data_IF_457624015130
#
_entry.id   IF_457624015130
#
_cell.length_a   1.000
_cell.length_b   1.000
_cell.length_c   1.000
_cell.angle_alpha   90.00
_cell.angle_beta   90.00
_cell.angle_gamma   90.00
#
_symmetry.space_group_name_H-M   'P 1'
#
loop_
_entity.id
_entity.type
_entity.pdbx_description
1 polymer ?
#
# COMPACT_ATOMS: atom_id res chain seq x y z
N UNK A 1 -2.06 -30.17 8.20
CA UNK A 1 -2.22 -31.74 6.72
C UNK A 1 -3.19 -30.73 5.67
N UNK A 2 -3.11 -30.26 4.92
CA UNK A 2 -4.13 -30.13 3.95
C UNK A 2 -3.55 -30.26 2.48
N UNK A 3 -3.60 -32.02 2.09
CA UNK A 3 -2.92 -32.11 1.09
C UNK A 3 -4.00 -31.78 0.18
N UNK A 4 -3.16 -30.56 -0.58
CA UNK A 4 -3.58 -29.83 -2.34
C UNK A 4 -3.79 -31.21 -3.01
N UNK A 5 -5.16 -31.43 -3.87
CA UNK A 5 -5.05 -32.60 -4.56
C UNK A 5 -4.75 -31.90 -5.40
N UNK A 6 -3.88 -32.77 -6.94
CA UNK A 6 -2.91 -32.26 -7.88
C UNK A 6 -4.07 -31.70 -9.31
N UNK A 7 -4.22 -30.56 -9.26
CA UNK A 7 -4.59 -29.85 -10.27
C UNK A 7 -4.38 -30.89 -11.39
N UNK A 8 -5.15 -31.41 -12.63
CA UNK A 8 -5.39 -31.93 -13.40
C UNK A 8 -4.22 -31.96 -14.68
N UNK A 9 -3.57 -32.36 -15.23
CA UNK A 9 -2.00 -32.32 -16.24
C UNK A 9 -3.04 -31.21 -17.27
N UNK A 10 -2.88 -29.84 -17.46
CA UNK A 10 -3.04 -29.27 -18.39
C UNK A 10 -3.03 -29.69 -19.97
N UNK A 11 -3.96 -29.74 -20.79
CA UNK A 11 -4.33 -30.19 -21.58
C UNK A 11 -2.82 -30.53 -22.52
N UNK A 12 -2.27 -31.37 -23.00
CA UNK A 12 -1.34 -32.32 -23.58
C UNK A 12 -0.72 -30.64 -24.10
N UNK A 13 0.76 -30.98 -23.98
CA UNK A 13 1.70 -29.75 -24.33
C UNK A 13 1.99 -30.15 -25.78
N UNK A 14 0.70 -29.98 -27.12
CA UNK A 14 1.45 -30.51 -28.30
C UNK A 14 1.84 -29.12 -28.64
N UNK A 15 2.21 -28.17 -28.94
CA UNK A 15 2.42 -27.26 -30.07
C UNK A 15 3.05 -26.01 -29.55
N UNK A 16 4.03 -26.03 -28.43
CA UNK A 16 5.10 -25.42 -28.35
C UNK A 16 6.55 -25.93 -29.37
N UNK A 17 6.47 -25.89 -30.51
CA UNK A 17 7.85 -26.46 -31.21
C UNK A 17 9.32 -26.23 -30.58
N UNK A 18 9.44 -26.17 -29.87
CA UNK A 18 10.92 -25.87 -29.15
C UNK A 18 11.27 -27.76 -28.94
N UNK A 19 11.94 -27.89 -30.13
CA UNK A 19 12.26 -29.19 -30.01
C UNK A 19 14.18 -29.24 -29.86
N UNK A 20 14.19 -28.11 -29.28
CA UNK A 20 16.02 -27.66 -29.15
C UNK A 20 16.00 -27.65 -27.97
N UNK A 21 16.00 -28.72 -27.34
CA UNK A 21 16.06 -29.00 -25.72
C UNK A 21 17.80 -28.16 -25.46
N UNK A 22 18.27 -28.31 -26.08
CA UNK A 22 20.01 -27.61 -25.93
C UNK A 22 20.14 -26.03 -25.75
N UNK A 23 19.30 -25.32 -26.21
CA UNK A 23 18.98 -23.88 -26.50
C UNK A 23 18.57 -23.15 -24.92
N UNK A 24 17.16 -24.36 -25.12
CA UNK A 24 16.63 -23.93 -23.69
C UNK A 24 17.55 -23.75 -22.68
N UNK A 25 18.25 -25.25 -22.50
CA UNK A 25 19.26 -25.71 -21.09
C UNK A 25 20.29 -24.36 -21.39
N UNK A 26 21.19 -23.99 -22.23
CA UNK A 26 21.72 -23.09 -22.05
C UNK A 26 21.08 -21.58 -22.05
N UNK A 27 19.90 -21.35 -22.03
CA UNK A 27 19.11 -19.89 -21.65
C UNK A 27 19.03 -20.22 -19.99
N UNK A 28 18.76 -21.19 -19.42
CA UNK A 28 18.49 -21.68 -18.32
C UNK A 28 19.72 -21.48 -17.63
N UNK A 29 20.65 -21.96 -17.89
CA UNK A 29 21.93 -21.22 -16.93
C UNK A 29 22.40 -20.11 -16.67
N UNK A 30 22.29 -19.45 -18.32
CA UNK A 30 22.59 -18.16 -18.23
C UNK A 30 21.43 -17.41 -17.40
N UNK A 31 20.22 -17.65 -17.39
CA UNK A 31 19.17 -16.88 -16.76
C UNK A 31 19.52 -17.13 -15.29
N UNK A 32 19.68 -18.79 -14.54
CA UNK A 32 20.16 -18.85 -13.09
C UNK A 32 21.23 -18.42 -12.76
N UNK A 33 22.34 -17.81 -13.70
CA UNK A 33 23.50 -16.92 -13.19
C UNK A 33 22.97 -15.45 -12.85
N UNK A 34 21.70 -14.63 -13.42
CA UNK A 34 21.51 -13.15 -13.07
C UNK A 34 21.10 -13.48 -11.76
N UNK A 35 21.24 -12.31 -10.91
CA UNK A 35 21.13 -11.74 -9.44
C UNK A 35 19.35 -11.69 -9.59
N UNK A 36 19.10 -11.19 -10.72
CA UNK A 36 17.11 -10.38 -10.80
C UNK A 36 16.26 -11.95 -11.60
N UNK A 37 14.95 -11.50 -10.60
CA UNK A 37 14.03 -12.58 -11.18
C UNK A 37 13.96 -12.10 -12.85
N UNK A 38 14.19 -13.30 -13.27
CA UNK A 38 14.18 -13.15 -15.07
C UNK A 38 13.43 -14.29 -15.84
N UNK A 39 12.70 -13.66 -16.82
CA UNK A 39 11.97 -15.19 -17.57
C UNK A 39 11.97 -14.91 -19.29
N UNK A 40 11.98 -15.97 -19.88
CA UNK A 40 11.93 -15.77 -21.21
C UNK A 40 10.75 -16.06 -21.28
N UNK A 41 9.56 -15.56 -22.17
CA UNK A 41 8.15 -16.25 -22.35
C UNK A 41 7.99 -16.23 -23.88
N UNK A 42 6.91 -17.02 -24.33
CA UNK A 42 6.86 -16.97 -26.18
C UNK A 42 5.93 -16.14 -26.44
N UNK A 43 5.20 -16.07 -27.48
CA UNK A 43 4.70 -15.14 -28.12
C UNK A 43 3.00 -14.78 -27.57
N UNK A 44 2.68 -16.00 -26.83
CA UNK A 44 1.24 -16.64 -26.32
C UNK A 44 1.82 -15.93 -24.76
N UNK A 45 3.22 -15.00 -24.25
CA UNK A 45 3.65 -14.66 -23.03
C UNK A 45 3.65 -15.77 -21.64
N UNK A 46 3.94 -17.15 -22.58
CA UNK A 46 4.01 -18.47 -21.55
C UNK A 46 5.48 -18.19 -21.50
N UNK A 47 5.90 -18.68 -20.01
CA UNK A 47 7.50 -18.33 -18.97
C UNK A 47 7.81 -20.25 -20.16
N UNK A 48 9.02 -19.88 -20.43
CA UNK A 48 9.70 -20.93 -21.55
C UNK A 48 10.72 -21.40 -20.17
N UNK A 49 11.68 -20.11 -20.11
CA UNK A 49 12.43 -20.02 -18.82
C UNK A 49 12.19 -19.29 -17.75
N UNK A 50 13.14 -19.95 -16.41
CA UNK A 50 13.05 -18.36 -15.38
C UNK A 50 14.49 -19.07 -14.63
N UNK A 51 14.47 -17.63 -13.53
CA UNK A 51 15.67 -18.42 -12.65
C UNK A 51 14.69 -17.52 -11.07
N UNK A 52 15.19 -17.93 -10.47
CA UNK A 52 14.19 -17.48 -8.87
C UNK A 52 13.95 -16.10 -8.92
N UNK A 53 12.71 -15.60 -8.46
CA UNK A 53 11.97 -14.43 -8.45
C UNK A 53 12.20 -14.36 -6.30
N UNK A 54 13.15 -13.72 -6.01
CA UNK A 54 13.31 -13.41 -4.53
C UNK A 54 11.93 -11.71 -4.68
N UNK A 55 11.20 -12.15 -3.58
CA UNK A 55 9.82 -11.22 -3.52
C UNK A 55 10.31 -10.71 -1.89
N UNK A 56 11.38 -10.59 -0.88
CA UNK A 56 11.79 -10.67 0.16
C UNK A 56 11.43 -11.96 1.22
N UNK A 57 12.20 -12.01 1.98
CA UNK A 57 12.26 -12.59 3.45
C UNK A 57 12.39 -14.41 2.95
N UNK A 58 13.53 -14.22 1.94
CA UNK A 58 14.28 -15.80 1.75
C UNK A 58 13.09 -16.80 1.01
N UNK A 59 11.50 -16.64 0.24
CA UNK A 59 11.05 -17.64 0.11
C UNK A 59 11.29 -17.55 -1.50
N UNK A 60 12.30 -18.09 -1.74
CA UNK A 60 12.41 -18.63 -3.34
C UNK A 60 11.33 -19.33 -3.74
N UNK A 61 11.14 -18.72 -4.83
CA UNK A 61 9.87 -19.82 -5.60
C UNK A 61 10.84 -20.59 -6.66
N UNK A 62 10.60 -21.57 -6.64
CA UNK A 62 11.70 -22.78 -7.13
C UNK A 62 11.32 -22.64 -8.93
N UNK A 63 12.06 -22.56 -10.02
CA UNK A 63 11.23 -22.15 -11.17
C UNK A 63 10.89 -23.57 -12.13
N UNK A 64 11.38 -24.76 -11.55
CA UNK A 64 11.11 -25.57 -12.62
C UNK A 64 9.53 -25.93 -12.55
N UNK A 65 9.00 -25.45 -11.73
CA UNK A 65 7.45 -25.58 -12.19
C UNK A 65 6.51 -24.69 -12.65
N UNK A 66 7.28 -24.09 -13.42
CA UNK A 66 6.24 -22.90 -14.28
C UNK A 66 6.27 -22.71 -15.31
N UNK A 67 7.20 -23.51 -16.14
CA UNK A 67 7.07 -24.25 -17.90
C UNK A 67 5.93 -24.09 -18.16
N UNK A 68 5.55 -23.06 -19.33
CA UNK A 68 4.23 -23.08 -19.77
C UNK A 68 2.74 -22.12 -19.31
N UNK A 69 3.31 -21.84 -17.60
CA UNK A 69 2.96 -21.08 -16.94
C UNK A 69 2.62 -19.40 -17.65
N UNK A 70 1.53 -18.82 -17.20
CA UNK A 70 0.98 -17.23 -17.73
C UNK A 70 1.97 -16.30 -16.49
N UNK A 71 2.63 -15.19 -16.89
CA UNK A 71 2.53 -14.35 -16.20
C UNK A 71 1.94 -13.81 -15.40
N UNK A 72 2.36 -14.10 -13.93
CA UNK A 72 1.44 -13.68 -12.31
C UNK A 72 0.97 -14.63 -11.65
N UNK A 73 0.92 -15.60 -12.06
CA UNK A 73 1.10 -17.01 -11.49
C UNK A 73 2.24 -17.49 -10.66
N UNK A 74 3.49 -17.29 -11.23
CA UNK A 74 5.18 -17.53 -10.52
C UNK A 74 5.10 -16.67 -9.45
N UNK A 75 4.72 -15.22 -9.70
CA UNK A 75 4.56 -13.79 -8.94
C UNK A 75 3.90 -14.07 -7.49
N UNK A 76 3.30 -15.35 -7.45
CA UNK A 76 1.94 -15.60 -6.15
C UNK A 76 1.11 -14.27 -5.82
N UNK A 77 0.91 -13.76 -7.16
CA UNK A 77 -0.01 -12.17 -7.56
C UNK A 77 -0.76 -13.14 -7.09
N UNK A 78 -2.12 -11.87 -5.50
CA UNK A 78 -3.13 -12.20 -5.07
C UNK A 78 -4.61 -12.40 -6.18
N UNK A 79 -3.66 -11.32 -7.01
CA UNK A 79 -5.24 -10.64 -8.11
C UNK A 79 -5.16 -12.05 -9.18
N UNK A 80 -4.12 -12.72 -9.56
CA UNK A 80 -4.02 -13.73 -10.29
C UNK A 80 -5.01 -14.84 -10.37
N UNK A 81 -4.14 -15.46 -8.37
CA UNK A 81 -5.05 -16.26 -7.64
C UNK A 81 -6.74 -15.99 -7.82
N UNK A 82 -6.82 -14.99 -7.76
CA UNK A 82 -8.12 -14.96 -7.22
C UNK A 82 -9.12 -15.11 -8.09
N UNK A 83 -8.36 -14.54 -9.45
CA UNK A 83 -9.11 -14.80 -11.01
C UNK A 83 -8.82 -16.24 -11.61
N UNK A 84 -8.40 -16.50 -12.76
CA UNK A 84 -8.37 -17.31 -13.53
C UNK A 84 -6.92 -17.63 -13.36
N UNK A 85 -6.11 -17.86 -12.26
CA UNK A 85 -4.79 -18.13 -11.77
C UNK A 85 -3.90 -17.29 -12.78
N UNK A 86 -4.23 -16.56 -13.68
CA UNK A 86 -2.79 -15.70 -14.30
C UNK A 86 -3.03 -14.53 -14.62
N UNK A 87 -2.33 -13.56 -15.05
CA UNK A 87 -2.69 -11.99 -15.23
C UNK A 87 -3.69 -12.18 -16.31
N UNK A 88 -4.31 -11.72 -16.04
CA UNK A 88 -5.91 -11.16 -17.45
C UNK A 88 -5.50 -10.08 -17.69
N UNK A 89 -6.23 -9.64 -18.40
CA UNK A 89 -7.27 -8.06 -19.03
C UNK A 89 -7.89 -7.26 -18.69
N UNK A 90 -8.77 -8.18 -17.60
CA UNK A 90 -9.89 -7.83 -16.81
C UNK A 90 -9.48 -7.31 -15.43
N UNK A 91 -10.45 -6.24 -15.36
CA UNK A 91 -11.10 -6.20 -13.76
C UNK A 91 -9.82 -5.01 -13.60
N UNK A 92 -9.24 -5.84 -11.89
CA UNK A 92 -8.08 -4.91 -11.30
C UNK A 92 -6.93 -5.32 -12.60
N UNK A 93 -6.54 -6.25 -13.63
CA UNK A 93 -4.89 -6.63 -13.95
C UNK A 93 -5.26 -5.84 -15.48
N UNK A 94 -6.01 -5.39 -15.49
CA UNK A 94 -6.53 -4.13 -16.56
C UNK A 94 -5.38 -2.36 -16.43
N UNK A 95 -5.15 -2.49 -14.85
CA UNK A 95 -4.52 -1.69 -14.52
C UNK A 95 -2.81 -1.84 -14.36
N UNK A 96 -2.59 -2.98 -14.11
CA UNK A 96 -1.38 -3.59 -13.69
C UNK A 96 -0.15 -3.37 -14.79
N UNK A 97 0.67 -2.70 -14.29
CA UNK A 97 2.16 -2.31 -14.78
C UNK A 97 2.49 -3.58 -15.47
N UNK A 98 2.21 -4.53 -14.94
CA UNK A 98 2.97 -6.21 -15.35
C UNK A 98 2.25 -6.41 -17.16
N UNK A 99 0.77 -6.95 -17.19
CA UNK A 99 0.41 -7.91 -18.30
C UNK A 99 1.21 -6.64 -19.47
N UNK A 100 0.38 -5.13 -19.11
CA UNK A 100 0.70 -3.37 -20.05
C UNK A 100 2.25 -3.73 -20.22
N UNK A 101 3.03 -3.77 -19.78
CA UNK A 101 4.49 -3.62 -20.28
C UNK A 101 4.53 -5.34 -21.03
N UNK A 102 4.21 -6.18 -21.44
CA UNK A 102 4.57 -7.30 -22.01
C UNK A 102 4.04 -7.06 -23.40
N UNK A 103 2.26 -6.70 -23.17
CA UNK A 103 1.03 -5.74 -24.52
C UNK A 103 2.16 -5.03 -25.27
N UNK A 104 2.62 -3.91 -24.11
CA UNK A 104 3.47 -3.11 -25.16
C UNK A 104 4.30 -2.89 -26.03
N UNK A 105 5.21 -3.70 -24.96
CA UNK A 105 6.78 -4.14 -25.74
C UNK A 105 6.41 -5.46 -27.28
N UNK A 106 5.46 -6.63 -26.97
CA UNK A 106 5.36 -7.14 -28.01
C UNK A 106 4.62 -7.06 -29.03
N UNK A 107 3.36 -5.55 -28.92
CA UNK A 107 3.19 -4.97 -30.12
C UNK A 107 3.79 -3.85 -30.78
N UNK A 108 4.77 -2.78 -29.60
CA UNK A 108 5.36 -2.22 -30.39
C UNK A 108 6.64 -2.55 -31.11
N UNK A 109 7.61 -4.05 -30.34
CA UNK A 109 9.22 -4.45 -30.67
C UNK A 109 9.94 -3.68 -30.20
N UNK A 110 9.81 -3.04 -29.40
CA UNK A 110 10.27 -2.03 -28.00
C UNK A 110 11.05 -2.28 -27.11
N UNK A 111 11.92 -2.07 -26.54
CA UNK A 111 12.38 -2.42 -24.58
C UNK A 111 11.14 -1.27 -24.19
N UNK A 112 10.51 -2.25 -23.14
CA UNK A 112 9.64 -1.39 -21.91
C UNK A 112 9.87 -1.70 -21.03
N UNK A 113 9.98 -0.40 -20.26
CA UNK A 113 10.84 0.13 -18.25
C UNK A 113 9.39 0.01 -17.62
N UNK A 114 8.69 -0.40 -16.54
CA UNK A 114 7.67 0.01 -15.93
C UNK A 114 7.98 -0.08 -14.57
N UNK A 115 7.58 0.57 -13.58
CA UNK A 115 7.22 0.03 -12.14
C UNK A 115 6.15 0.58 -11.91
N UNK A 116 5.45 -0.66 -11.27
CA UNK A 116 4.37 -1.18 -10.76
C UNK A 116 4.26 -1.94 -9.28
N UNK A 117 2.77 -1.81 -8.50
CA UNK A 117 2.62 -2.76 -7.12
C UNK A 117 2.53 -3.76 -7.37
N UNK A 118 2.50 -4.62 -7.23
CA UNK A 118 1.63 -6.10 -6.50
C UNK A 118 1.60 -6.43 -5.11
N UNK A 119 0.11 -7.29 -5.49
CA UNK A 119 -0.15 -7.62 -3.93
C UNK A 119 0.24 -9.30 -3.72
N UNK A 120 1.39 -9.65 -2.70
CA UNK A 120 1.64 -11.03 -2.78
C UNK A 120 0.61 -11.43 -1.48
N UNK A 121 0.93 -13.08 -0.85
CA UNK A 121 0.35 -13.40 0.46
C UNK A 121 1.75 -12.91 0.99
N UNK A 122 1.85 -12.77 2.17
CA UNK A 122 2.73 -12.47 3.61
C UNK A 122 1.78 -13.60 4.49
N UNK A 123 2.96 -13.96 5.62
CA UNK A 123 2.29 -14.92 6.56
C UNK A 123 0.80 -14.47 7.57
N UNK A 124 0.59 -13.80 8.05
CA UNK A 124 -0.72 -13.21 8.60
C UNK A 124 -1.18 -12.09 7.57
N UNK A 125 -1.25 -11.25 6.38
CA UNK A 125 -1.99 -10.75 6.12
C UNK A 125 -1.22 -10.82 4.25
N UNK A 126 -1.75 -10.25 3.47
CA UNK A 126 -1.00 -9.79 1.91
C UNK A 126 -0.06 -9.03 1.97
N UNK A 127 0.58 -8.72 1.24
CA UNK A 127 1.73 -7.74 1.20
C UNK A 127 1.81 -7.25 -0.25
N UNK A 128 1.97 -5.89 0.02
CA UNK A 128 2.33 -5.26 -1.79
C UNK A 128 4.22 -5.05 -1.58
N UNK A 129 4.30 -5.25 -2.67
CA UNK A 129 5.73 -5.12 -3.03
C UNK A 129 5.67 -4.56 -4.89
N UNK A 130 6.28 -3.28 -4.31
CA UNK A 130 7.05 -2.47 -5.59
C UNK A 130 8.43 -3.14 -6.36
N UNK A 131 7.69 -3.45 -7.72
CA UNK A 131 8.51 -3.84 -8.54
C UNK A 131 9.19 -3.05 -9.87
N UNK A 132 10.30 -3.49 -10.37
CA UNK A 132 10.53 -2.31 -11.43
C UNK A 132 10.91 -3.56 -12.73
N UNK A 133 9.71 -3.68 -13.76
CA UNK A 133 9.97 -4.58 -15.05
C UNK A 133 10.47 -3.81 -15.72
N UNK A 134 11.49 -4.44 -16.46
CA UNK A 134 12.06 -4.41 -17.86
C UNK A 134 11.48 -5.81 -19.13
N UNK A 135 11.29 -5.34 -19.78
CA UNK A 135 10.29 -6.55 -21.27
C UNK A 135 11.18 -5.83 -22.08
N UNK A 136 11.79 -7.04 -22.99
CA UNK A 136 13.02 -6.65 -24.07
C UNK A 136 12.55 -7.44 -24.91
N UNK A 137 11.70 -7.42 -26.26
CA UNK A 137 11.87 -8.03 -27.53
C UNK A 137 13.02 -8.97 -27.70
N UNK A 138 13.00 -10.44 -27.89
CA UNK A 138 14.26 -11.05 -28.48
C UNK A 138 13.89 -12.01 -29.83
N UNK A 139 14.70 -11.80 -30.86
CA UNK A 139 14.33 -13.00 -31.84
C UNK A 139 15.51 -14.16 -31.51
N UNK A 140 14.99 -15.02 -31.28
CA UNK A 140 16.25 -16.59 -31.41
C UNK A 140 15.92 -17.24 -32.75
N UNK A 141 16.59 -17.71 -33.36
CA UNK A 141 16.58 -18.08 -34.58
C UNK A 141 15.38 -17.39 -35.53
N UNK A 142 14.08 -17.80 -35.82
CA UNK A 142 13.09 -17.40 -36.13
C UNK A 142 11.88 -17.28 -35.74
N UNK A 143 12.26 -17.47 -33.94
CA UNK A 143 11.24 -17.21 -33.09
C UNK A 143 11.06 -15.49 -32.35
N UNK A 144 9.69 -15.07 -32.23
CA UNK A 144 9.77 -14.12 -31.56
C UNK A 144 9.50 -14.05 -30.14
N UNK A 145 10.75 -13.94 -28.46
CA UNK A 145 10.66 -14.28 -28.03
C UNK A 145 10.38 -12.81 -26.70
N UNK A 146 10.25 -12.84 -25.68
CA UNK A 146 10.50 -11.56 -24.87
C UNK A 146 11.40 -11.80 -23.43
N UNK A 147 12.06 -11.28 -23.36
CA UNK A 147 12.95 -11.34 -22.28
C UNK A 147 12.13 -10.32 -20.98
N UNK A 148 11.86 -11.03 -20.27
CA UNK A 148 11.41 -10.02 -18.73
C UNK A 148 12.16 -10.36 -17.30
N UNK A 149 12.74 -9.01 -16.53
CA UNK A 149 13.29 -8.75 -15.64
C UNK A 149 12.49 -8.35 -14.78
N UNK A 150 12.62 -8.80 -13.19
CA UNK A 150 11.73 -8.32 -12.22
C UNK A 150 12.64 -8.11 -11.23
N UNK A 151 12.94 -6.44 -10.55
CA UNK A 151 13.42 -6.11 -9.69
C UNK A 151 12.54 -5.83 -8.48
N UNK A 152 12.92 -6.49 -7.38
CA UNK A 152 12.03 -5.76 -5.92
C UNK A 152 12.75 -4.07 -5.86
N UNK A 153 11.91 -3.38 -6.07
CA UNK A 153 12.72 -1.85 -5.85
C UNK A 153 12.23 -1.49 -4.08
N UNK A 154 11.43 -2.36 -3.66
CA UNK A 154 10.60 -1.66 -1.80
C UNK A 154 11.47 -1.28 -1.13
N UNK A 155 12.45 -1.57 -0.93
CA UNK A 155 13.63 -0.76 0.02
C UNK A 155 14.22 0.30 -0.83
N UNK A 156 14.82 0.05 -2.47
CA UNK A 156 15.07 1.60 -3.05
C UNK A 156 13.62 2.78 -2.74
N UNK A 157 12.59 2.40 -3.06
CA UNK A 157 11.28 2.77 -2.80
C UNK A 157 11.45 3.74 -1.54
N UNK A 158 11.42 2.78 -0.75
CA UNK A 158 11.76 2.77 0.78
C UNK A 158 12.25 4.32 1.61
N UNK A 159 13.76 4.13 1.25
CA UNK A 159 14.76 4.90 0.85
C UNK A 159 14.82 5.88 0.57
N UNK A 160 14.23 6.24 -0.73
CA UNK A 160 14.04 7.80 -1.95
C UNK A 160 12.66 8.24 -0.73
N UNK A 161 11.61 7.88 -0.17
CA UNK A 161 10.41 8.45 0.07
C UNK A 161 10.72 8.52 1.54
N UNK A 162 11.73 8.25 1.96
CA UNK A 162 12.13 9.18 3.54
C UNK A 162 12.64 10.10 3.52
N UNK A 163 13.86 10.11 2.44
CA UNK A 163 14.92 11.42 1.74
C UNK A 163 14.29 12.55 1.34
N UNK A 164 13.06 12.36 0.24
CA UNK A 164 12.78 13.23 -0.31
C UNK A 164 11.12 13.56 0.38
N UNK A 165 10.19 12.94 0.87
CA UNK A 165 8.80 13.69 1.36
C UNK A 165 9.54 13.74 2.75
N UNK A 166 9.86 13.65 3.54
CA UNK A 166 10.35 13.98 4.86
C UNK A 166 11.17 15.14 5.46
N UNK A 167 12.21 14.74 4.42
CA UNK A 167 13.09 16.38 4.23
C UNK A 167 12.76 17.36 3.79
N UNK A 168 11.66 17.34 3.09
CA UNK A 168 11.36 18.30 2.20
C UNK A 168 10.29 18.98 3.01
N UNK A 169 9.32 18.79 3.99
CA UNK A 169 8.16 18.80 4.50
C UNK A 169 9.04 19.55 5.68
N UNK A 170 9.75 18.84 6.68
CA UNK A 170 10.89 18.95 7.66
C UNK A 170 11.42 20.92 7.14
N UNK A 171 12.32 20.75 5.72
CA UNK A 171 12.42 21.93 5.79
C UNK A 171 11.96 22.90 5.22
N UNK A 172 10.46 22.42 4.91
CA UNK A 172 9.33 23.84 4.83
C UNK A 172 8.96 24.11 5.98
N UNK A 173 8.38 23.61 6.51
CA UNK A 173 7.98 23.78 8.34
C UNK A 173 8.88 24.79 8.89
N UNK A 174 10.21 23.97 9.28
CA UNK A 174 11.34 24.93 9.61
C UNK A 174 11.67 26.18 8.91
N UNK A 175 11.32 26.40 7.35
CA UNK A 175 11.64 27.52 6.85
C UNK A 175 10.67 28.43 7.33
N UNK A 176 9.02 27.89 7.03
CA UNK A 176 8.42 28.99 7.39
C UNK A 176 8.70 29.18 9.29
N UNK A 177 8.68 28.43 9.84
CA UNK A 177 9.08 28.91 11.62
C UNK A 177 10.62 30.14 11.41
N UNK A 178 11.47 29.61 10.50
CA UNK A 178 12.81 30.75 10.56
C UNK A 178 11.99 32.34 10.08
N UNK A 179 11.11 32.26 8.83
CA UNK A 179 10.47 33.53 9.05
C UNK A 179 9.49 33.79 9.74
N UNK A 180 8.97 33.30 10.73
CA UNK A 180 8.09 33.55 11.60
C UNK A 180 8.55 34.39 12.88
N UNK A 181 9.96 33.46 13.09
CA UNK A 181 10.99 34.08 14.22
C UNK A 181 11.72 35.50 14.10
N UNK A 182 12.29 35.44 12.93
CA UNK A 182 12.62 36.41 11.69
C UNK A 182 11.77 37.83 12.31
N UNK A 183 10.44 37.79 11.57
CA UNK A 183 9.64 38.70 11.65
C UNK A 183 9.04 39.20 13.13
N UNK A 184 9.24 38.17 14.02
CA UNK A 184 8.55 38.56 15.72
C UNK A 184 10.26 39.26 15.88
N UNK A 185 11.45 39.26 15.69
CA UNK A 185 12.68 39.55 15.96
C UNK A 185 12.87 41.04 15.71
N UNK A 186 12.73 41.39 14.02
CA UNK A 186 12.54 42.84 13.33
C UNK A 186 11.70 43.49 13.93
N UNK A 187 10.94 43.14 15.14
CA UNK A 187 9.53 43.64 15.66
C UNK A 187 8.77 44.30 15.02
N UNK A 188 7.35 43.21 15.21
CA UNK A 188 5.96 43.39 14.67
C UNK A 188 4.88 44.37 15.54
N UNK A 189 3.72 44.39 15.19
CA UNK A 189 2.93 45.06 16.32
C UNK A 189 2.15 44.26 17.52
N UNK A 190 2.40 44.65 18.64
CA UNK A 190 1.83 44.12 19.59
C UNK A 190 1.07 43.03 19.43
N UNK A 191 -0.53 43.75 18.60
CA UNK A 191 -1.67 42.64 18.34
C UNK A 191 -1.25 41.50 17.73
N UNK A 192 -0.59 41.70 16.80
CA UNK A 192 -0.13 40.79 15.78
C UNK A 192 1.30 39.30 16.39
N UNK A 193 1.64 39.55 17.46
CA UNK A 193 2.94 38.89 18.34
C UNK A 193 2.10 37.78 18.39
N UNK A 194 1.13 38.01 19.51
CA UNK A 194 0.44 36.63 20.50
C UNK A 194 -0.44 35.64 19.14
N UNK A 195 -0.49 36.47 18.35
CA UNK A 195 -1.39 35.27 16.90
C UNK A 195 0.54 34.56 16.31
N UNK A 196 0.80 34.83 16.16
CA UNK A 196 2.00 34.69 15.70
C UNK A 196 2.82 33.87 16.54
N UNK A 197 3.12 34.07 17.58
CA UNK A 197 3.28 33.43 18.74
C UNK A 197 2.60 31.82 18.89
N UNK A 198 1.56 32.32 18.94
CA UNK A 198 0.49 30.88 18.66
C UNK A 198 0.78 29.94 17.68
N UNK A 199 0.71 30.78 16.23
CA UNK A 199 0.90 30.15 14.70
C UNK A 199 2.37 29.30 15.42
N UNK A 200 3.09 30.20 15.67
CA UNK A 200 4.82 29.50 15.78
C UNK A 200 4.52 28.06 16.93
N UNK A 201 3.74 27.97 17.94
CA UNK A 201 3.41 26.66 18.87
C UNK A 201 2.55 26.10 18.04
N UNK A 202 1.99 25.78 16.95
CA UNK A 202 0.86 24.92 15.98
C UNK A 202 2.21 24.31 15.45
N UNK A 203 2.93 25.11 14.21
CA UNK A 203 3.90 24.44 13.73
C UNK A 203 4.43 23.42 13.98
N UNK A 204 5.30 23.93 15.28
CA UNK A 204 6.19 23.22 16.22
C UNK A 204 5.49 22.38 16.38
N UNK A 205 4.32 21.89 16.73
CA UNK A 205 3.44 21.00 17.52
C UNK A 205 2.89 20.30 16.30
N UNK A 206 2.68 20.36 15.36
CA UNK A 206 3.33 19.86 13.84
C UNK A 206 4.50 19.16 13.56
N UNK A 207 5.18 20.03 13.56
CA UNK A 207 6.36 19.54 12.76
C UNK A 207 7.09 17.84 14.08
N UNK A 208 7.03 17.97 15.53
CA UNK A 208 6.95 17.35 15.93
C UNK A 208 6.29 15.95 15.84
N UNK A 209 4.77 16.15 15.74
CA UNK A 209 3.81 15.18 15.25
C UNK A 209 4.37 14.38 13.91
N UNK A 210 4.67 15.08 12.75
CA UNK A 210 4.79 14.52 11.78
C UNK A 210 6.77 13.31 11.86
N UNK A 211 7.53 14.36 12.49
CA UNK A 211 8.76 13.67 13.38
C UNK A 211 8.84 11.84 14.09
N UNK A 212 7.43 12.09 14.71
CA UNK A 212 7.26 10.95 15.87
C UNK A 212 6.54 10.10 14.82
N UNK A 213 5.70 10.50 14.14
CA UNK A 213 4.94 9.96 12.62
C UNK A 213 6.12 8.84 12.12
N UNK A 214 7.04 9.66 11.51
CA UNK A 214 7.73 9.25 10.27
C UNK A 214 8.56 8.01 11.27
N UNK A 215 8.99 8.67 12.57
CA UNK A 215 9.96 7.41 13.30
C UNK A 215 9.35 5.95 13.86
N UNK A 216 7.65 6.62 14.31
CA UNK A 216 7.07 4.97 14.05
C UNK A 216 6.89 4.18 13.28
N UNK A 217 6.68 4.98 12.06
CA UNK A 217 6.75 3.96 10.88
C UNK A 217 7.74 3.59 10.27
N UNK A 218 8.98 3.75 10.26
CA UNK A 218 10.44 3.39 10.33
C UNK A 218 10.46 2.24 10.96
N UNK A 219 10.11 2.11 12.72
CA UNK A 219 10.45 1.12 13.45
C UNK A 219 9.10 0.02 13.05
N UNK A 220 7.89 0.28 12.70
CA UNK A 220 6.95 -0.14 11.91
C UNK A 220 7.09 -1.45 10.82
N UNK A 221 8.12 -0.63 9.86
CA UNK A 221 8.54 -1.24 8.86
C UNK A 221 9.60 -2.27 8.99
N UNK A 222 10.76 -2.04 9.97
CA UNK A 222 11.98 -2.69 9.97
C UNK A 222 11.29 -3.50 11.58
N UNK A 223 9.95 -4.01 11.36
CA UNK A 223 9.72 -5.37 12.60
C UNK A 223 10.06 -4.36 14.13
N UNK A 224 11.00 -3.08 14.73
CA UNK A 224 10.77 -3.14 15.84
C UNK A 224 9.85 -2.03 16.56
N UNK A 225 9.28 -1.98 15.84
CA UNK A 225 7.93 -0.96 16.40
C UNK A 225 7.24 -1.87 17.61
N UNK A 226 7.51 -1.83 18.92
CA UNK A 226 6.73 -2.35 20.06
C UNK A 226 5.44 -1.73 20.40
N UNK A 227 4.48 -2.54 20.16
CA UNK A 227 3.13 -2.17 20.68
C UNK A 227 2.87 -2.26 22.23
N UNK A 228 2.31 -1.52 23.09
CA UNK A 228 1.66 -1.29 24.29
C UNK A 228 0.08 -1.36 24.52
N UNK A 229 0.03 -2.82 24.48
CA UNK A 229 -1.90 -3.36 24.56
C UNK A 229 -2.23 -2.75 25.83
N UNK A 230 -3.35 -1.52 25.78
CA UNK A 230 -4.00 -1.50 27.26
C UNK A 230 -5.35 -1.63 27.29
N UNK A 231 -6.45 -1.65 27.93
CA UNK A 231 -7.73 -1.89 28.27
C UNK A 231 -8.55 -0.24 27.83
N UNK A 232 -9.04 -0.14 26.96
CA UNK A 232 -9.53 1.21 26.17
C UNK A 232 -11.04 0.99 26.09
N UNK A 233 -11.53 1.65 26.39
CA UNK A 233 -12.81 2.21 25.65
C UNK A 233 -12.66 3.10 24.63
N UNK A 234 -13.27 2.03 22.65
CA UNK A 234 -13.60 2.67 21.60
C UNK A 234 -14.08 3.93 21.85
N UNK A 235 -15.35 4.11 22.04
CA UNK A 235 -15.54 5.12 21.60
C UNK A 235 -15.19 6.52 22.36
N UNK A 236 -14.51 6.03 23.43
CA UNK A 236 -13.19 7.52 24.04
C UNK A 236 -12.28 7.55 23.06
N UNK A 237 -11.73 6.49 22.38
CA UNK A 237 -10.99 7.06 21.41
C UNK A 237 -11.24 7.55 20.38
N UNK A 238 -12.40 7.37 19.79
CA UNK A 238 -13.06 7.82 18.42
C UNK A 238 -12.80 9.38 18.83
N UNK A 239 -13.68 9.65 20.12
CA UNK A 239 -14.14 10.87 20.61
C UNK A 239 -12.93 12.18 20.66
N UNK A 240 -11.95 11.29 21.44
CA UNK A 240 -10.46 11.80 21.25
C UNK A 240 -10.01 12.86 19.96
N UNK A 241 -10.33 11.23 18.74
CA UNK A 241 -9.51 11.58 17.53
C UNK A 241 -10.42 12.58 16.89
N UNK A 242 -11.74 12.70 17.00
CA UNK A 242 -12.49 13.89 16.41
C UNK A 242 -12.50 14.94 16.89
N UNK A 243 -12.50 15.51 18.20
CA UNK A 243 -11.96 16.72 19.06
C UNK A 243 -10.56 16.96 18.90
N UNK A 244 -9.67 16.05 18.54
CA UNK A 244 -8.42 16.49 17.96
C UNK A 244 -8.42 17.28 16.54
N UNK A 245 -9.16 16.83 15.33
CA UNK A 245 -9.60 16.94 14.12
C UNK A 245 -10.17 18.10 14.33
N UNK A 246 -11.36 18.11 14.86
CA UNK A 246 -12.39 19.68 14.73
C UNK A 246 -11.38 20.89 15.31
N UNK A 247 -10.29 20.37 16.73
CA UNK A 247 -9.40 21.91 16.38
C UNK A 247 -8.43 22.41 15.60
N UNK A 248 -8.19 21.12 14.72
CA UNK A 248 -6.95 21.63 13.75
C UNK A 248 -7.69 22.00 12.35
N UNK A 249 -9.13 21.25 12.20
CA UNK A 249 -9.93 21.93 11.14
C UNK A 249 -11.16 22.92 11.46
N UNK A 250 -10.86 23.96 12.36
CA UNK A 250 -11.48 25.45 12.80
C UNK A 250 -13.40 24.90 12.17
N UNK A 251 -13.87 23.90 11.49
CA UNK A 251 -15.39 24.10 11.21
C UNK A 251 -16.18 23.26 11.67
N UNK A 252 -15.84 22.36 12.09
CA UNK A 252 -16.96 21.40 12.80
C UNK A 252 -17.69 20.26 11.81
N UNK A 253 -16.73 20.11 10.79
CA UNK A 253 -17.66 19.43 9.70
C UNK A 253 -17.47 17.53 10.11
N UNK A 254 -17.05 17.45 11.07
CA UNK A 254 -17.52 15.77 11.75
C UNK A 254 -18.81 15.87 12.39
N UNK A 255 -19.33 15.21 11.48
CA UNK A 255 -20.56 14.86 12.76
C UNK A 255 -20.72 12.84 13.32
N UNK A 256 -20.72 12.59 14.28
CA UNK A 256 -20.91 11.67 14.81
C UNK A 256 -21.93 10.94 15.07
N UNK A 257 -21.94 9.49 14.89
CA UNK A 257 -22.92 8.91 14.56
C UNK A 257 -22.83 7.70 16.18
N UNK A 258 -23.79 8.65 17.08
CA UNK A 258 -23.63 7.68 18.19
C UNK A 258 -24.05 5.97 17.69
N UNK A 259 -23.26 4.85 18.57
CA UNK A 259 -23.94 3.49 18.45
C UNK A 259 -24.78 3.29 19.34
N UNK A 260 -25.60 2.29 18.79
CA UNK A 260 -26.92 1.98 19.14
C UNK A 260 -26.43 0.85 19.91
N UNK A 261 -25.38 -0.05 20.19
CA UNK A 261 -25.08 -0.96 21.35
C UNK A 261 -24.86 0.06 22.32
N UNK A 262 -25.55 -0.74 23.22
CA UNK A 262 -25.52 -0.14 25.01
C UNK A 262 -24.46 -0.76 25.91
N UNK A 263 -23.12 -1.70 25.00
CA UNK A 263 -21.90 -2.44 25.74
C UNK A 263 -21.62 -1.29 25.68
N UNK A 264 -20.67 -1.56 27.01
CA UNK A 264 -19.74 -0.21 27.28
C UNK A 264 -18.40 -1.00 27.01
N UNK A 265 -17.92 -1.66 26.12
CA UNK A 265 -17.03 -2.92 25.86
C UNK A 265 -15.65 -2.41 25.76
N UNK A 266 -15.15 -2.85 26.35
CA UNK A 266 -13.62 -2.57 26.34
C UNK A 266 -12.90 -3.37 25.69
N UNK A 267 -11.86 -2.72 25.10
CA UNK A 267 -10.73 -3.65 23.15
C UNK A 267 -9.62 -3.65 24.24
N UNK A 268 -8.67 -4.63 23.97
CA UNK A 268 -7.28 -4.63 24.42
C UNK A 268 -6.46 -4.27 23.03
N UNK A 269 -6.21 -2.89 23.28
CA UNK A 269 -5.02 -2.28 21.81
C UNK A 269 -4.34 -1.06 22.16
N UNK A 270 -3.11 -0.97 21.51
CA UNK A 270 -2.47 0.09 21.74
C UNK A 270 -3.32 1.21 21.19
N UNK A 271 -3.90 2.84 21.86
CA UNK A 271 -4.63 3.57 22.03
C UNK A 271 -4.02 4.65 20.98
N UNK A 272 -2.29 4.82 21.12
CA UNK A 272 -1.64 5.83 20.52
C UNK A 272 -1.97 5.06 18.75
N UNK A 273 -1.59 3.58 18.62
CA UNK A 273 -1.66 3.55 16.98
C UNK A 273 -3.26 3.75 16.68
N UNK A 274 -4.00 2.94 17.59
CA UNK A 274 -5.54 3.16 16.70
C UNK A 274 -5.77 4.45 16.25
N UNK A 275 -5.53 5.51 17.58
CA UNK A 275 -5.35 7.24 16.94
C UNK A 275 -4.81 7.55 15.88
N UNK A 276 -3.85 6.94 15.66
CA UNK A 276 -3.08 7.48 14.80
C UNK A 276 -3.83 7.13 13.01
N UNK A 277 -4.51 6.08 13.00
CA UNK A 277 -4.98 5.13 12.05
C UNK A 277 -6.37 6.57 12.26
N UNK A 278 -7.19 6.59 13.23
CA UNK A 278 -8.25 7.16 12.96
C UNK A 278 -8.37 8.64 12.56
N UNK A 279 -6.73 9.26 12.88
CA UNK A 279 -6.74 10.43 12.79
C UNK A 279 -6.18 10.50 11.22
N UNK A 280 -5.68 9.51 10.43
CA UNK A 280 -5.45 9.20 9.43
C UNK A 280 -6.35 9.23 8.47
N UNK A 281 -7.58 8.68 8.80
CA UNK A 281 -8.99 7.89 7.96
C UNK A 281 -9.83 9.60 8.04
N UNK A 282 -9.63 10.57 9.25
CA UNK A 282 -10.74 11.49 9.43
C UNK A 282 -9.63 12.71 8.57
N UNK A 283 -9.00 12.88 8.36
CA UNK A 283 -8.05 14.06 7.42
C UNK A 283 -8.56 13.82 6.27
N UNK A 284 -8.22 12.24 5.83
CA UNK A 284 -8.54 11.98 4.19
C UNK A 284 -9.43 12.21 4.06
N UNK A 285 -10.37 11.87 4.86
CA UNK A 285 -12.25 12.21 4.60
C UNK A 285 -12.56 13.82 4.68
N UNK A 286 -11.86 14.17 5.06
CA UNK A 286 -11.93 16.47 5.21
C UNK A 286 -11.16 16.50 4.18
N UNK A 287 -9.84 16.13 3.79
CA UNK A 287 -9.31 16.70 2.68
C UNK A 287 -10.05 16.24 1.27
N UNK A 288 -10.65 15.18 0.88
CA UNK A 288 -11.82 14.73 0.01
C UNK A 288 -13.37 15.01 0.07
N UNK A 289 -13.50 16.19 0.92
CA UNK A 289 -14.69 16.54 1.01
C UNK A 289 -14.99 18.13 1.25
N UNK A 290 -15.86 18.54 0.19
CA UNK A 290 -16.15 19.90 0.37
C UNK A 290 -16.36 20.67 1.28
N UNK A 291 -16.19 22.54 1.55
CA UNK A 291 -16.04 22.94 2.65
C UNK A 291 -17.31 22.50 3.03
N UNK A 292 -18.28 23.10 2.19
CA UNK A 292 -19.95 22.61 2.85
C UNK A 292 -20.30 21.26 3.03
N UNK A 293 -19.88 20.49 3.36
CA UNK A 293 -19.98 18.78 2.81
C UNK A 293 -19.36 17.90 4.19
N UNK A 294 -20.34 17.54 4.90
CA UNK A 294 -19.97 16.81 6.62
C UNK A 294 -18.68 15.58 6.40
N UNK A 295 -18.05 15.26 6.76
CA UNK A 295 -17.97 13.86 7.03
C UNK A 295 -18.32 13.03 8.59
N UNK A 296 -18.77 12.18 8.30
CA UNK A 296 -19.59 10.89 9.16
C UNK A 296 -18.81 10.01 9.66
N UNK A 297 -19.06 9.72 10.65
CA UNK A 297 -17.86 8.88 11.64
C UNK A 297 -18.55 7.64 12.76
N UNK A 298 -18.45 6.80 12.72
CA UNK A 298 -19.04 5.68 13.99
C UNK A 298 -18.86 4.55 14.23
N UNK A 299 -18.75 4.16 15.39
CA UNK A 299 -18.73 2.51 15.91
C UNK A 299 -19.58 1.74 15.63
N UNK A 300 -19.57 0.16 14.90
CA UNK A 300 -19.84 -0.53 15.34
C UNK A 300 -19.44 -2.25 16.21
N UNK A 301 -19.62 -1.80 17.19
CA UNK A 301 -19.60 -3.39 18.15
C UNK A 301 -20.67 -4.68 17.80
N UNK A 302 -20.01 -5.51 17.26
CA UNK A 302 -20.21 -7.05 17.37
C UNK A 302 -19.74 -8.00 18.14
N UNK A 303 -20.12 -9.10 18.35
CA UNK A 303 -19.38 -9.92 19.22
C UNK A 303 -17.66 -10.32 19.63
N UNK A 304 -17.50 -10.26 18.65
CA UNK A 304 -15.83 -10.17 18.61
C UNK A 304 -15.03 -9.32 18.08
N UNK A 305 -15.65 -8.19 17.58
CA UNK A 305 -15.10 -7.14 16.68
C UNK A 305 -15.52 -5.97 16.72
N UNK A 306 -15.09 -4.78 16.76
CA UNK A 306 -14.85 -3.57 17.04
C UNK A 306 -14.57 -2.73 15.75
N UNK A 307 -15.98 -2.20 15.11
CA UNK A 307 -15.53 -1.50 14.03
C UNK A 307 -15.63 -0.33 13.54
N UNK A 308 -14.50 0.42 13.60
CA UNK A 308 -14.80 2.19 13.21
C UNK A 308 -14.76 2.38 11.93
N UNK A 309 -15.81 3.14 11.59
CA UNK A 309 -15.68 3.70 10.24
C UNK A 309 -16.14 5.00 10.16
N UNK A 310 -15.23 5.79 9.25
CA UNK A 310 -15.65 7.20 8.48
C UNK A 310 -15.56 6.94 6.95
N UNK A 311 -17.11 8.06 6.56
CA UNK A 311 -17.58 8.21 5.62
C UNK A 311 -17.38 9.85 5.12
N UNK A 312 -17.11 9.62 3.56
CA UNK A 312 -17.51 10.72 2.82
C UNK A 312 -18.32 10.88 1.58
N UNK A 313 -18.55 11.64 0.88
CA UNK A 313 -19.31 11.79 -0.45
C UNK A 313 -18.07 11.58 -1.04
N UNK A 314 -16.70 11.70 -1.02
CA UNK A 314 -15.96 11.51 -2.56
C UNK A 314 -15.74 10.30 -3.15
N UNK A 315 -15.64 10.09 -3.88
CA UNK A 315 -15.34 8.85 -4.85
C UNK A 315 -14.00 8.59 -5.23
N UNK A 316 -13.68 7.10 -4.79
CA UNK A 316 -11.75 6.82 -5.46
C UNK A 316 -12.04 6.13 -6.69
N UNK A 317 -11.54 6.84 -7.63
CA UNK A 317 -11.62 6.39 -8.82
C UNK A 317 -11.26 5.53 -9.29
N UNK A 318 -11.12 3.99 -9.74
CA UNK A 318 -11.20 2.29 -9.86
C UNK A 318 -9.95 2.22 -9.46
N UNK A 319 -9.33 3.20 -10.70
CA UNK A 319 -7.78 2.98 -10.94
C UNK A 319 -6.86 3.20 -9.78
N UNK A 320 -7.46 3.81 -9.13
CA UNK A 320 -6.32 4.55 -8.27
C UNK A 320 -7.28 3.55 -6.38
N UNK A 321 -7.98 2.79 -6.72
CA UNK A 321 -8.82 1.91 -5.40
C UNK A 321 -7.65 0.46 -5.66
N UNK A 322 -6.88 0.39 -7.00
CA UNK A 322 -6.23 -0.58 -6.33
C UNK A 322 -5.06 -0.58 -5.86
N UNK A 323 -4.55 0.81 -5.93
CA UNK A 323 -3.33 1.47 -5.36
C UNK A 323 -3.35 2.29 -3.48
N UNK A 324 -4.47 2.16 -3.47
CA UNK A 324 -4.99 3.17 -2.48
C UNK A 324 -3.89 3.20 -1.31
N UNK A 325 -3.32 1.48 -0.58
CA UNK A 325 -2.90 0.99 0.67
C UNK A 325 -1.62 0.66 0.19
N UNK A 326 -0.90 0.99 -1.17
CA UNK A 326 0.53 1.36 -1.16
C UNK A 326 1.04 2.28 -1.34
N UNK A 327 1.89 1.84 -0.61
CA UNK A 327 2.98 3.10 -0.40
C UNK A 327 3.34 4.06 -1.38
N UNK A 328 3.26 5.44 -1.10
CA UNK A 328 3.66 6.65 -2.32
C UNK A 328 1.86 6.75 -2.94
N UNK A 329 1.10 6.07 -2.81
CA UNK A 329 -0.16 6.18 -3.64
C UNK A 329 -0.66 7.43 -3.01
N UNK A 330 -0.71 8.71 -3.61
CA UNK A 330 -1.16 10.22 -3.70
C UNK A 330 -2.10 10.56 -4.97
N UNK A 331 -3.13 10.92 -4.56
CA UNK A 331 -3.90 11.55 -5.88
C UNK A 331 -3.49 13.32 -5.66
N UNK A 332 -3.01 13.54 -4.47
CA UNK A 332 -3.15 15.06 -4.29
C UNK A 332 -1.62 15.62 -4.67
N UNK A 333 -0.50 14.92 -5.10
CA UNK A 333 0.74 15.03 -5.19
C UNK A 333 2.02 13.91 -4.64
N UNK A 334 3.28 14.74 -5.27
CA UNK A 334 4.46 13.76 -5.13
C UNK A 334 4.83 13.62 -3.60
N UNK A 335 4.67 14.47 -3.03
CA UNK A 335 4.93 14.40 -1.53
C UNK A 335 3.98 13.90 -0.51
N UNK A 336 2.52 13.19 -1.16
CA UNK A 336 1.79 12.69 0.05
C UNK A 336 1.43 11.02 -0.24
N UNK A 337 1.48 10.16 0.59
CA UNK A 337 1.12 8.72 0.40
C UNK A 337 1.16 7.76 1.50
N UNK A 338 1.70 7.91 2.55
CA UNK A 338 2.30 7.25 3.82
C UNK A 338 1.13 6.96 4.50
N UNK A 339 -0.23 7.96 4.43
CA UNK A 339 -1.32 7.96 5.31
C UNK A 339 -2.05 6.43 5.37
N UNK A 340 -2.33 5.89 4.30
CA UNK A 340 -3.56 4.97 4.02
C UNK A 340 -2.12 3.66 4.26
N UNK A 341 -1.12 3.69 3.58
CA UNK A 341 -0.48 2.99 3.87
C UNK A 341 0.37 2.21 5.20
N UNK A 342 0.49 3.58 6.51
CA UNK A 342 0.55 3.66 7.13
C UNK A 342 -0.66 3.17 8.46
N UNK A 343 -2.24 3.41 7.87
CA UNK A 343 -3.51 3.04 8.20
C UNK A 343 -3.26 1.54 8.29
N UNK A 344 -2.73 0.73 6.91
CA UNK A 344 -2.89 -0.77 6.65
C UNK A 344 -1.42 -1.28 7.57
N UNK A 345 -0.93 -0.89 7.47
CA UNK A 345 0.78 -1.43 8.19
C UNK A 345 0.44 -1.80 9.34
N UNK A 346 0.34 -0.62 10.45
CA UNK A 346 -0.41 -0.79 11.53
C UNK A 346 -1.43 -1.64 12.29
N UNK A 347 -2.62 -1.13 11.43
CA UNK A 347 -4.00 -1.82 11.76
C UNK A 347 -4.05 -3.07 11.29
N UNK A 348 -3.29 -3.92 10.89
CA UNK A 348 -3.56 -5.00 10.16
C UNK A 348 -2.07 -5.97 10.80
N UNK A 349 -0.82 -5.59 10.73
CA UNK A 349 0.40 -6.38 11.06
C UNK A 349 0.62 -5.96 12.45
N UNK A 350 0.36 -5.12 13.05
CA UNK A 350 0.33 -5.04 14.65
C UNK A 350 -0.59 -4.98 15.67
N UNK A 351 -1.66 -4.16 14.75
CA UNK A 351 -2.78 -4.24 15.96
C UNK A 351 -3.93 -5.73 15.36
N UNK A 352 -3.72 -6.38 14.68
CA UNK A 352 -3.87 -7.93 14.39
C UNK A 352 -5.36 -7.29 13.58
N UNK A 353 -5.63 -6.20 13.48
CA UNK A 353 -7.15 -5.77 12.81
C UNK A 353 -7.30 -6.07 11.33
N UNK A 354 -8.20 -5.59 10.75
CA UNK A 354 -8.12 -5.39 8.95
C UNK A 354 -8.42 -3.83 9.10
N UNK A 355 -7.79 -3.60 7.99
CA UNK A 355 -8.26 -2.12 7.39
C UNK A 355 -8.72 -2.10 5.65
N UNK A 356 -9.67 -1.61 5.46
CA UNK A 356 -10.19 -1.59 4.34
C UNK A 356 -11.48 -0.31 4.02
N UNK A 357 -11.69 -0.34 2.31
CA UNK A 357 -12.52 0.64 2.29
C UNK A 357 -13.57 0.24 1.12
N UNK A 358 -14.70 1.16 1.02
CA UNK A 358 -15.92 0.60 0.17
C UNK A 358 -15.89 2.08 -0.29
N UNK A 359 -16.19 1.91 -1.91
CA UNK A 359 -16.12 3.49 -2.63
C UNK A 359 -17.02 3.23 -3.90
N UNK A 360 -18.01 3.89 -3.92
CA UNK A 360 -19.38 3.63 -4.63
C UNK A 360 -19.88 5.41 -5.06
N UNK A 361 -20.55 4.92 -6.05
CA UNK A 361 -21.48 6.12 -5.90
C UNK A 361 -22.08 7.36 -5.05
N UNK A 362 -22.26 6.39 -4.28
CA UNK A 362 -23.16 6.94 -3.09
C UNK A 362 -21.50 7.82 -2.11
N UNK A 363 -20.30 7.63 -2.21
CA UNK A 363 -19.33 8.10 -1.44
C UNK A 363 -18.38 6.85 -1.37
N UNK A 364 -17.39 7.44 -0.07
CA UNK A 364 -16.31 6.54 0.47
C UNK A 364 -16.46 6.09 1.98
N UNK A 365 -16.26 4.67 2.36
CA UNK A 365 -16.44 4.51 3.82
C UNK A 365 -14.70 4.21 4.02
N UNK A 366 -14.16 4.22 5.15
CA UNK A 366 -13.20 3.61 5.74
C UNK A 366 -13.55 2.73 6.67
N UNK A 367 -12.63 1.85 6.83
CA UNK A 367 -13.15 1.03 8.17
C UNK A 367 -11.86 0.61 8.80
N UNK A 368 -11.77 0.69 10.16
CA UNK A 368 -10.85 -0.09 10.93
C UNK A 368 -11.38 -1.21 11.95
N UNK A 369 -11.37 -2.71 11.69
CA UNK A 369 -11.71 -3.74 12.58
C UNK A 369 -11.19 -4.18 13.90
N UNK A 370 -11.18 -3.74 14.78
CA UNK A 370 -10.35 -4.37 15.85
C UNK A 370 -10.66 -5.64 16.91
N UNK A 371 -10.18 -6.95 17.28
CA UNK A 371 -10.90 -7.87 17.74
C UNK A 371 -10.95 -7.44 19.17
N UNK A 372 -11.90 -8.08 19.73
CA UNK A 372 -12.39 -7.37 20.99
C UNK A 372 -11.62 -8.17 22.38
N UNK A 373 -10.90 -9.88 21.45
CA UNK A 373 -10.30 -10.63 22.68
C UNK A 373 -8.75 -10.50 22.41
N UNK A 374 -7.75 -9.36 23.30
CA UNK A 374 -6.53 -10.02 23.26
C UNK A 374 -5.76 -10.64 21.97
N UNK A 375 -4.50 -9.86 21.48
CA UNK A 375 -3.51 -10.31 20.74
C UNK A 375 -2.57 -11.11 21.93
N UNK A 376 -2.70 -12.29 21.70
CA UNK A 376 -1.41 -13.24 22.39
C UNK A 376 -0.38 -12.43 22.86
#
# INVERSE_FOLDING_TARGET
>A
MNTLKPHEEPDSIKGTGFTDSSILEILGDLIAALPYGTAILDESRRVLVSNSIHLDDGQVMAIEEFFGYRTGEPLSCLHARQGKGYCTFDGVCRYCGLPNAIIQSQRDGEKVEQETTIQVPGESHSRIVDIRLTVQPLKISERKLMLLTILNISETKRKEILERVFFHDILNKTGSLSGIVRYLCEGCETEERDDLLQLTGEVLQELNEEIIMQKQLLAAESGELIIQPVQVNPQELLNQSVSQMNRLYSNGRIEFYPTESHDDGFIQTDPVLVKRILINMLKNALEATPDDQLVTTGIQAEEAVVRFWVYNRGLIPPQDQIRLFSRNFSTKGTNRGLGTYSMKLLGEDYLGGRVYFESHNAGTTFYLELPVSVLP
#
